data_IF_622497854644
#
_entry.id   IF_622497854644
#
_cell.length_a   1.000
_cell.length_b   1.000
_cell.length_c   1.000
_cell.angle_alpha   90.00
_cell.angle_beta   90.00
_cell.angle_gamma   90.00
#
_symmetry.space_group_name_H-M   'P 1'
#
loop_
_entity.id
_entity.type
_entity.pdbx_description
1 polymer ?
#
# COMPACT_ATOMS: atom_id res chain seq x y z
N UNK A 1 5.68 -8.45 -10.33
CA UNK A 1 4.34 -9.11 -10.27
C UNK A 1 3.84 -8.86 -11.79
N UNK A 2 3.30 -8.31 -12.79
CA UNK A 2 3.08 -8.57 -13.61
C UNK A 2 4.24 -9.18 -14.63
N UNK A 3 5.27 -9.25 -15.16
CA UNK A 3 5.83 -9.38 -15.58
C UNK A 3 6.32 -11.04 -15.15
N UNK A 4 6.20 -11.40 -14.16
CA UNK A 4 5.78 -13.06 -14.00
C UNK A 4 4.87 -13.76 -13.47
N UNK A 5 3.89 -13.35 -13.99
CA UNK A 5 2.51 -13.95 -14.12
C UNK A 5 2.05 -13.22 -14.89
N UNK A 6 2.11 -13.79 -16.26
CA UNK A 6 0.99 -12.81 -17.54
C UNK A 6 -0.52 -13.19 -17.19
N UNK A 7 -0.95 -14.37 -16.70
CA UNK A 7 -2.56 -14.78 -16.33
C UNK A 7 -2.98 -14.08 -15.48
N UNK A 8 -2.23 -13.25 -14.74
CA UNK A 8 -2.90 -12.16 -13.77
C UNK A 8 -3.85 -10.73 -14.00
N UNK A 9 -4.75 -10.47 -14.05
CA UNK A 9 -5.10 -9.40 -14.24
C UNK A 9 -4.88 -8.51 -12.88
N UNK A 10 -4.51 -7.26 -13.44
CA UNK A 10 -3.56 -6.27 -12.57
C UNK A 10 -4.51 -4.77 -13.00
N UNK A 11 -5.16 -4.38 -11.56
CA UNK A 11 -5.48 -2.80 -11.91
C UNK A 11 -4.37 -2.47 -10.78
N UNK A 12 -3.43 -1.03 -10.86
CA UNK A 12 -2.96 -0.65 -10.49
C UNK A 12 -4.09 0.84 -10.31
N UNK A 13 -4.00 0.89 -9.00
CA UNK A 13 -4.91 2.43 -8.01
C UNK A 13 -3.76 2.92 -8.03
N UNK A 14 -3.93 4.54 -8.25
CA UNK A 14 -2.59 5.10 -7.91
C UNK A 14 -2.79 6.72 -8.22
N UNK A 15 -2.54 7.69 -7.16
CA UNK A 15 -2.45 9.23 -7.22
C UNK A 15 -0.93 9.52 -7.98
N UNK A 16 -0.01 8.68 -8.53
CA UNK A 16 0.89 9.18 -9.10
C UNK A 16 0.61 9.66 -10.44
N UNK A 17 1.24 11.11 -10.82
CA UNK A 17 0.96 11.51 -12.46
C UNK A 17 1.58 11.50 -13.19
N UNK A 18 2.91 10.38 -13.22
CA UNK A 18 3.79 10.33 -13.78
C UNK A 18 3.57 8.63 -14.35
N UNK A 19 2.18 8.10 -13.80
CA UNK A 19 2.17 6.50 -13.88
C UNK A 19 2.36 6.19 -15.00
N UNK A 20 1.38 6.92 -16.30
CA UNK A 20 1.70 7.14 -17.47
C UNK A 20 3.06 6.85 -18.51
N UNK A 21 3.87 7.51 -17.51
CA UNK A 21 5.45 7.19 -18.39
C UNK A 21 5.73 5.92 -17.97
N UNK A 22 5.30 5.03 -17.20
CA UNK A 22 6.08 4.17 -16.82
C UNK A 22 5.74 2.85 -17.86
N UNK A 23 6.68 2.22 -18.31
CA UNK A 23 6.28 1.24 -19.52
C UNK A 23 5.16 0.30 -18.57
N UNK A 24 4.43 0.45 -18.17
CA UNK A 24 3.72 -0.95 -17.73
C UNK A 24 3.15 -2.01 -18.84
N UNK A 25 3.58 -3.35 -18.55
CA UNK A 25 3.11 -4.46 -19.35
C UNK A 25 1.55 -4.49 -19.40
N UNK A 26 1.00 -5.08 -20.48
CA UNK A 26 -0.32 -4.64 -21.28
C UNK A 26 -1.13 -5.41 -20.93
N UNK A 27 -0.75 -5.82 -19.86
CA UNK A 27 -2.18 -6.46 -18.80
C UNK A 27 -2.15 -5.89 -17.66
N UNK A 28 -1.72 -4.65 -17.57
CA UNK A 28 -1.78 -3.81 -16.15
C UNK A 28 -2.53 -2.89 -16.91
N UNK A 29 -4.05 -2.48 -15.79
CA UNK A 29 -4.88 -0.90 -16.29
C UNK A 29 -4.51 -0.60 -14.73
N UNK A 30 -4.51 0.85 -15.06
CA UNK A 30 -4.52 1.93 -14.60
C UNK A 30 -5.76 2.66 -13.96
N UNK A 31 -5.95 2.69 -12.89
CA UNK A 31 -6.95 3.11 -12.10
C UNK A 31 -6.11 4.86 -11.70
N UNK A 32 -6.22 5.70 -12.54
CA UNK A 32 -5.40 6.98 -11.97
C UNK A 32 -6.83 7.55 -11.05
N UNK A 33 -5.83 7.81 -9.73
CA UNK A 33 -6.83 8.64 -8.34
C UNK A 33 -6.41 9.99 -8.62
N UNK A 34 -7.47 11.10 -8.15
CA UNK A 34 -7.02 12.66 -7.98
C UNK A 34 -5.81 12.32 -6.84
N UNK A 35 -5.23 13.22 -7.63
CA UNK A 35 -3.25 13.06 -6.70
C UNK A 35 -3.48 14.45 -5.03
N UNK A 36 -2.73 13.07 -4.54
CA UNK A 36 -2.56 14.21 -3.07
C UNK A 36 -1.20 14.97 -3.00
N UNK A 37 -1.48 16.45 -2.12
CA UNK A 37 0.25 17.01 -1.61
C UNK A 37 -0.27 16.41 -0.07
N UNK A 38 1.04 16.22 0.23
CA UNK A 38 1.64 16.19 2.03
C UNK A 38 1.66 17.78 2.08
N UNK A 39 0.73 17.81 3.06
CA UNK A 39 1.03 19.30 3.94
C UNK A 39 1.19 19.28 5.18
N UNK A 40 1.52 18.14 5.82
CA UNK A 40 2.04 18.14 7.49
C UNK A 40 1.87 16.49 7.21
N UNK A 41 2.72 16.16 8.41
CA UNK A 41 2.27 14.33 8.93
C UNK A 41 1.17 14.33 8.84
N UNK A 42 0.67 13.11 7.83
CA UNK A 42 -0.30 12.37 7.71
C UNK A 42 -2.09 13.62 7.65
N UNK A 43 -1.49 14.59 6.73
CA UNK A 43 -1.94 16.00 6.45
C UNK A 43 -2.38 15.42 5.08
N UNK A 44 -3.02 15.39 3.99
CA UNK A 44 -3.13 15.90 2.25
C UNK A 44 -4.32 16.53 2.32
N UNK A 45 -3.51 17.16 0.88
CA UNK A 45 -4.82 18.32 0.26
C UNK A 45 -4.81 17.70 -1.17
N UNK A 46 -5.83 17.78 -1.77
CA UNK A 46 -5.78 18.16 -3.38
C UNK A 46 -4.46 18.81 -4.48
N UNK A 47 -3.64 18.24 -4.71
CA UNK A 47 -2.51 18.74 -5.54
C UNK A 47 -3.34 19.79 -6.81
N UNK A 48 -4.17 19.35 -7.29
CA UNK A 48 -4.84 19.96 -8.47
C UNK A 48 -6.39 20.58 -8.46
N UNK A 49 -7.49 19.78 -7.73
CA UNK A 49 -8.19 20.36 -7.38
C UNK A 49 -9.14 21.11 -6.28
N UNK A 50 -9.37 22.17 -6.60
CA UNK A 50 -9.81 23.70 -5.58
C UNK A 50 -10.96 23.06 -4.78
N UNK A 51 -10.40 21.69 -3.88
CA UNK A 51 -11.39 21.29 -2.24
C UNK A 51 -10.81 20.97 -1.63
N UNK A 52 -11.38 21.16 -0.54
CA UNK A 52 -10.78 20.72 0.40
C UNK A 52 -10.78 19.04 0.83
N UNK A 53 -9.12 18.82 1.55
CA UNK A 53 -8.94 17.89 1.96
C UNK A 53 -9.71 16.71 2.32
N UNK A 54 -10.61 16.87 3.40
CA UNK A 54 -11.72 15.48 3.61
C UNK A 54 -12.27 15.10 2.25
N UNK A 55 -12.47 16.50 1.38
CA UNK A 55 -13.44 16.26 0.18
C UNK A 55 -13.04 15.05 -0.75
N UNK A 56 -11.43 15.31 -1.15
CA UNK A 56 -10.76 14.86 -2.03
C UNK A 56 -10.31 13.18 -1.14
N UNK A 57 -10.43 13.22 0.20
CA UNK A 57 -10.65 12.03 0.78
C UNK A 57 -11.54 11.04 0.84
N UNK A 58 -12.60 11.73 0.45
CA UNK A 58 -14.24 11.27 0.21
C UNK A 58 -14.10 10.91 -0.91
N UNK A 59 -13.75 11.38 -1.83
CA UNK A 59 -13.81 11.28 -3.23
C UNK A 59 -13.15 9.87 -3.55
N UNK A 60 -11.46 9.57 -3.13
CA UNK A 60 -10.89 8.55 -3.19
C UNK A 60 -11.40 7.50 -3.02
N UNK A 61 -12.02 7.46 -2.01
CA UNK A 61 -12.68 6.74 -1.00
C UNK A 61 -13.75 5.79 -1.65
N UNK A 62 -14.23 6.46 -1.98
CA UNK A 62 -15.19 5.90 -2.96
C UNK A 62 -15.34 5.64 -4.21
N UNK A 63 -14.09 6.10 -5.00
CA UNK A 63 -13.41 5.47 -6.40
C UNK A 63 -12.93 4.24 -5.93
N UNK A 64 -12.18 3.98 -4.93
CA UNK A 64 -11.57 2.66 -4.41
C UNK A 64 -12.53 1.87 -3.93
N UNK A 65 -13.56 1.84 -3.34
CA UNK A 65 -14.67 1.25 -2.48
C UNK A 65 -15.74 0.78 -3.79
N UNK A 66 -15.59 2.02 -5.04
CA UNK A 66 -16.84 0.97 -6.37
C UNK A 66 -15.98 -0.19 -7.11
N UNK A 67 -14.24 0.57 -6.98
CA UNK A 67 -13.14 -0.22 -7.82
C UNK A 67 -13.29 -1.65 -6.85
N UNK A 68 -13.20 -2.00 -5.94
CA UNK A 68 -12.78 -3.37 -4.81
C UNK A 68 -14.34 -3.96 -5.09
N UNK A 69 -15.40 -3.20 -5.67
CA UNK A 69 -16.54 -3.86 -5.31
C UNK A 69 -17.18 -4.54 -6.89
N UNK A 70 -16.62 -3.54 -7.81
CA UNK A 70 -16.81 -3.89 -9.26
C UNK A 70 -15.95 -4.87 -9.60
N UNK A 71 -14.23 -4.58 -9.81
CA UNK A 71 -13.28 -5.55 -10.08
C UNK A 71 -13.09 -7.08 -9.54
N UNK A 72 -13.50 -6.98 -7.83
CA UNK A 72 -13.59 -8.11 -7.18
C UNK A 72 -12.33 -8.66 -7.45
N UNK A 73 -11.64 -7.94 -6.93
CA UNK A 73 -10.15 -8.87 -6.97
C UNK A 73 -9.70 -10.16 -5.93
N UNK A 74 -9.16 -10.50 -6.22
CA UNK A 74 -8.54 -11.89 -5.25
C UNK A 74 -7.74 -11.53 -4.17
N UNK A 75 -6.94 -10.59 -4.64
CA UNK A 75 -5.79 -9.95 -3.80
C UNK A 75 -5.58 -8.59 -4.27
N UNK A 76 -5.35 -8.12 -3.12
CA UNK A 76 -4.87 -6.53 -3.01
C UNK A 76 -3.79 -6.30 -1.92
N UNK A 77 -2.86 -5.61 -3.05
CA UNK A 77 -1.40 -5.32 -2.41
C UNK A 77 -1.65 -3.50 -1.94
N UNK A 78 -1.55 -3.50 -0.59
CA UNK A 78 -1.19 -2.27 -0.61
C UNK A 78 0.09 -2.30 -0.02
N UNK A 79 0.55 -0.67 -0.83
CA UNK A 79 1.90 -0.27 -0.92
C UNK A 79 1.90 0.92 0.45
N UNK A 80 3.09 0.60 1.34
CA UNK A 80 3.69 1.68 2.44
C UNK A 80 2.44 2.09 3.42
N UNK A 81 1.43 2.92 2.99
CA UNK A 81 0.07 2.95 3.77
C UNK A 81 -1.16 1.69 4.03
N UNK A 82 -0.90 1.52 4.96
CA UNK A 82 -2.02 0.50 5.25
C UNK A 82 -3.20 0.59 4.71
N UNK A 83 -3.44 1.73 5.48
CA UNK A 83 -5.28 2.03 4.95
C UNK A 83 -5.24 3.04 4.18
N UNK A 84 -4.71 3.31 3.29
CA UNK A 84 -4.38 4.36 1.92
C UNK A 84 -3.84 5.77 2.76
N UNK A 85 -3.70 6.54 1.66
CA UNK A 85 -3.81 8.26 2.45
C UNK A 85 -4.71 9.00 3.17
N UNK A 86 -4.37 9.04 4.80
CA UNK A 86 -5.49 9.31 5.53
C UNK A 86 -6.50 8.49 5.87
N UNK A 87 -6.35 6.71 5.66
CA UNK A 87 -7.35 5.59 5.53
C UNK A 87 -8.31 5.86 5.02
N UNK A 88 -8.35 6.16 3.34
CA UNK A 88 -9.49 6.48 2.15
C UNK A 88 -9.40 4.95 1.90
N UNK A 89 -8.77 3.94 2.39
CA UNK A 89 -9.27 2.46 1.80
C UNK A 89 -9.63 2.00 2.79
N UNK A 90 -9.76 2.37 4.35
CA UNK A 90 -10.87 1.46 5.03
C UNK A 90 -11.95 0.57 4.88
N UNK A 91 -13.04 1.35 3.84
CA UNK A 91 -13.85 0.69 3.03
C UNK A 91 -13.89 -0.18 1.81
N UNK A 92 -12.50 -0.17 1.39
CA UNK A 92 -12.05 -1.06 0.31
C UNK A 92 -11.88 -2.56 1.46
N UNK A 93 -11.10 -2.33 1.44
CA UNK A 93 -10.37 -3.31 2.72
C UNK A 93 -11.83 -4.40 3.26
N UNK A 94 -12.52 -3.57 3.85
CA UNK A 94 -14.02 -4.69 3.89
C UNK A 94 -14.48 -4.48 3.01
N UNK A 95 -14.64 -4.38 2.13
CA UNK A 95 -15.62 -4.67 1.00
C UNK A 95 -14.90 -6.03 0.42
N UNK A 96 -13.51 -5.78 -0.03
CA UNK A 96 -12.67 -6.76 0.12
C UNK A 96 -13.12 -8.14 0.79
N UNK A 97 -12.96 -8.15 1.99
CA UNK A 97 -12.98 -8.98 2.89
C UNK A 97 -14.35 -9.87 2.58
N UNK A 98 -15.31 -9.06 2.93
CA UNK A 98 -16.63 -9.60 2.43
C UNK A 98 -16.94 -10.34 1.51
N UNK A 99 -16.06 -10.26 0.41
CA UNK A 99 -16.03 -10.76 -1.10
C UNK A 99 -15.10 -11.97 -1.18
N UNK A 100 -14.46 -12.62 0.19
CA UNK A 100 -13.41 -13.51 0.57
C UNK A 100 -12.54 -13.30 -0.29
N UNK A 101 -11.53 -11.69 -0.75
CA UNK A 101 -10.58 -11.43 -1.16
C UNK A 101 -9.61 -11.30 0.12
N UNK A 102 -8.21 -11.76 -0.39
CA UNK A 102 -7.44 -11.44 0.40
C UNK A 102 -6.31 -9.65 0.21
N UNK A 103 -6.08 -9.62 1.26
CA UNK A 103 -5.23 -8.15 1.74
C UNK A 103 -3.86 -8.84 2.24
N UNK A 104 -2.66 -8.34 0.97
CA UNK A 104 -1.10 -7.85 1.60
C UNK A 104 -1.04 -6.63 1.75
N UNK A 105 -0.33 -6.33 2.90
CA UNK A 105 0.93 -5.27 2.76
C UNK A 105 2.31 -5.36 2.24
N UNK A 106 2.63 -4.09 1.57
CA UNK A 106 3.82 -3.80 1.69
C UNK A 106 4.72 -3.13 2.18
N UNK A 107 5.51 -3.48 2.94
CA UNK A 107 6.41 -2.59 3.58
C UNK A 107 7.20 -2.30 3.13
N UNK A 108 8.53 -0.82 2.96
CA UNK A 108 9.67 -0.73 3.34
C UNK A 108 10.74 -1.34 4.43
N UNK A 109 11.76 -2.06 4.27
CA UNK A 109 12.36 -2.20 5.44
C UNK A 109 12.38 -1.12 6.31
N UNK A 110 13.31 0.10 6.15
CA UNK A 110 13.00 1.23 7.19
C UNK A 110 11.70 1.97 6.62
N UNK A 111 10.96 2.10 7.78
CA UNK A 111 9.66 3.12 7.44
C UNK A 111 10.41 4.68 8.17
N UNK A 112 11.03 5.01 9.26
CA UNK A 112 11.95 5.75 10.06
C UNK A 112 12.34 5.74 11.05
N UNK A 113 12.56 6.08 11.76
CA UNK A 113 13.19 6.00 12.98
C UNK A 113 12.51 4.80 14.25
N UNK A 114 13.10 4.17 14.36
CA UNK A 114 12.22 3.09 15.12
C UNK A 114 11.01 3.90 16.16
N UNK A 115 11.66 4.76 17.01
CA UNK A 115 10.76 5.64 18.07
C UNK A 115 9.49 6.59 16.95
N UNK A 116 10.03 6.69 16.24
CA UNK A 116 9.23 7.71 15.73
C UNK A 116 8.13 7.10 15.47
N UNK A 117 8.21 6.02 14.69
CA UNK A 117 7.06 4.79 13.85
C UNK A 117 6.29 4.79 15.46
N UNK A 118 7.10 3.94 16.42
CA UNK A 118 6.51 3.62 17.44
C UNK A 118 5.47 4.52 18.05
N UNK A 119 5.36 5.86 18.16
CA UNK A 119 5.25 7.36 18.62
C UNK A 119 3.68 7.55 17.71
N UNK A 120 3.84 7.43 16.26
CA UNK A 120 3.01 7.48 15.54
C UNK A 120 2.17 6.76 15.44
N UNK A 121 2.38 4.72 15.85
CA UNK A 121 1.38 4.07 15.62
C UNK A 121 0.50 3.40 16.72
N UNK A 122 1.66 3.88 17.96
CA UNK A 122 0.73 3.79 19.36
C UNK A 122 -0.70 4.10 19.44
N UNK A 123 -1.25 5.64 19.42
CA UNK A 123 -2.26 6.17 19.40
C UNK A 123 -3.21 5.50 18.27
N UNK A 124 -3.11 5.09 17.63
CA UNK A 124 -3.96 4.23 16.78
C UNK A 124 -3.64 3.27 16.73
N UNK A 125 -3.63 2.61 17.47
CA UNK A 125 -3.38 1.01 17.81
C UNK A 125 -2.63 0.04 16.57
N UNK A 126 -1.94 0.69 15.42
CA UNK A 126 -1.98 0.31 14.23
C UNK A 126 -1.38 -0.88 13.92
N UNK A 127 -0.63 -1.91 15.11
CA UNK A 127 -0.08 -3.18 15.09
C UNK A 127 -1.49 -3.80 14.81
N UNK A 128 -2.14 -3.68 15.58
CA UNK A 128 -3.56 -4.38 15.97
C UNK A 128 -4.07 -4.14 14.96
N UNK A 129 -4.28 -3.69 14.55
CA UNK A 129 -5.34 -2.95 13.09
C UNK A 129 -5.01 -3.30 11.56
N UNK A 130 -3.13 -3.60 11.63
CA UNK A 130 -2.54 -4.30 10.17
C UNK A 130 -2.82 -6.00 10.73
N UNK A 131 -2.57 -6.36 12.37
CA UNK A 131 -2.88 -7.72 11.93
C UNK A 131 -4.21 -8.11 11.94
N UNK A 132 -5.26 -7.47 11.83
CA UNK A 132 -6.62 -7.79 11.80
C UNK A 132 -7.27 -7.21 10.36
N UNK A 133 -6.50 -6.35 9.65
CA UNK A 133 -6.71 -6.54 8.12
C UNK A 133 -5.82 -7.01 7.04
N UNK A 134 -4.88 -7.21 7.31
CA UNK A 134 -4.01 -8.04 6.37
C UNK A 134 -3.30 -9.55 6.55
N UNK A 135 -3.72 -10.25 5.74
CA UNK A 135 -3.30 -11.47 5.71
C UNK A 135 -1.64 -11.75 5.34
N UNK A 136 -1.30 -11.24 4.77
CA UNK A 136 0.23 -11.37 4.85
C UNK A 136 0.73 -9.40 4.89
N UNK A 137 2.42 -9.93 5.01
CA UNK A 137 3.01 -8.23 5.18
C UNK A 137 4.20 -9.03 4.50
N UNK A 138 4.51 -8.27 3.44
CA UNK A 138 6.18 -8.23 2.43
C UNK A 138 6.34 -7.12 3.18
N UNK A 139 7.83 -7.83 3.11
CA UNK A 139 9.05 -6.67 3.09
C UNK A 139 9.76 -6.42 2.59
N UNK A 140 10.27 -5.40 1.45
CA UNK A 140 11.01 -5.22 0.58
C UNK A 140 12.44 -4.64 1.12
N UNK A 141 12.90 -5.73 1.40
CA UNK A 141 14.52 -5.75 2.05
C UNK A 141 14.79 -7.18 2.36
N UNK A 142 16.12 -6.86 3.00
CA UNK A 142 16.68 -7.89 3.67
C UNK A 142 16.55 -8.04 4.95
N UNK A 143 16.73 -9.17 6.21
CA UNK A 143 16.50 -9.14 7.33
C UNK A 143 17.72 -9.20 8.05
N UNK A 144 18.93 -9.28 7.09
CA UNK A 144 20.39 -9.16 7.81
C UNK A 144 20.79 -7.94 7.70
N UNK A 145 19.84 -6.80 6.85
CA UNK A 145 20.10 -5.45 6.48
C UNK A 145 19.49 -4.61 7.83
N UNK A 146 18.22 -4.95 7.93
CA UNK A 146 17.68 -4.52 8.53
C UNK A 146 16.00 -4.98 9.29
N UNK A 147 16.30 -5.34 10.35
CA UNK A 147 14.94 -6.41 10.80
C UNK A 147 13.36 -5.50 11.32
N UNK A 148 12.57 -5.13 10.57
CA UNK A 148 11.66 -4.55 11.10
C UNK A 148 10.44 -4.75 11.86
N UNK A 149 10.81 -6.34 12.27
CA UNK A 149 9.93 -7.24 13.28
C UNK A 149 10.79 -6.78 14.23
N UNK A 150 11.90 -6.57 14.73
CA UNK A 150 12.38 -6.38 15.74
C UNK A 150 12.37 -4.94 16.03
N UNK A 151 12.79 -4.19 15.45
CA UNK A 151 12.32 -2.60 15.59
C UNK A 151 11.74 -1.74 15.86
N UNK A 152 10.53 -2.35 15.22
CA UNK A 152 9.08 -1.87 15.08
C UNK A 152 8.32 -2.40 16.35
N UNK A 153 8.58 -3.58 16.64
CA UNK A 153 8.14 -4.22 17.96
C UNK A 153 6.94 -4.98 17.12
N UNK A 154 7.31 -5.70 16.30
CA UNK A 154 6.12 -6.65 16.04
C UNK A 154 5.16 -7.51 16.86
N UNK A 155 4.12 -7.71 17.09
CA UNK A 155 3.21 -8.92 17.61
C UNK A 155 3.59 -9.79 17.09
N UNK A 156 3.14 -11.18 17.97
CA UNK A 156 3.47 -12.29 17.15
C UNK A 156 2.17 -12.27 16.11
N UNK A 157 1.71 -12.29 16.02
CA UNK A 157 0.51 -12.16 14.98
C UNK A 157 0.51 -11.17 13.76
N UNK A 158 1.80 -10.11 13.94
CA UNK A 158 2.44 -9.44 12.57
C UNK A 158 3.18 -10.02 11.90
N UNK A 159 4.21 -10.74 13.01
CA UNK A 159 5.25 -11.50 12.88
C UNK A 159 5.23 -12.49 11.92
N UNK A 160 4.49 -13.76 12.85
CA UNK A 160 4.05 -14.83 11.71
C UNK A 160 3.63 -15.06 10.28
N UNK A 161 3.44 -13.45 9.74
CA UNK A 161 2.37 -13.09 8.60
C UNK A 161 3.73 -12.34 7.50
N UNK A 162 4.76 -11.66 8.57
CA UNK A 162 5.70 -11.36 7.46
C UNK A 162 6.51 -12.12 6.88
N UNK A 163 6.90 -11.69 5.67
CA UNK A 163 7.99 -12.24 4.56
C UNK A 163 8.52 -11.00 4.34
N UNK A 164 10.13 -11.47 4.43
CA UNK A 164 11.22 -11.05 3.83
C UNK A 164 11.20 -11.17 1.86
N UNK A 165 11.11 -9.96 0.83
CA UNK A 165 10.95 -10.89 -0.34
C UNK A 165 12.45 -9.91 -0.82
N UNK A 166 13.84 -9.65 -0.23
CA UNK A 166 14.61 -9.08 -1.09
C UNK A 166 14.37 -7.52 -1.74
N UNK A 167 14.81 -6.98 -1.90
CA UNK A 167 14.89 -5.91 -2.62
C UNK A 167 14.39 -5.90 -4.03
N UNK A 168 13.49 -5.29 -4.03
CA UNK A 168 12.50 -4.97 -5.61
C UNK A 168 13.71 -4.28 -7.06
N UNK A 169 14.09 -4.76 -7.63
CA UNK A 169 15.62 -4.23 -8.61
C UNK A 169 14.80 -4.20 -9.90
N UNK A 170 14.92 -3.13 -10.34
CA UNK A 170 14.70 -2.69 -11.82
C UNK A 170 15.51 -4.05 -12.93
N UNK A 171 15.50 -5.03 -13.42
CA UNK A 171 16.60 -5.56 -14.31
C UNK A 171 16.91 -4.38 -15.30
N UNK A 172 16.18 -3.50 -15.87
CA UNK A 172 17.16 -2.85 -16.89
C UNK A 172 17.84 -2.13 -16.52
N UNK A 173 18.36 -2.05 -15.24
CA UNK A 173 19.54 -1.27 -14.30
C UNK A 173 20.13 -2.04 -14.07
N UNK A 174 20.45 -3.04 -13.98
CA UNK A 174 21.14 -4.31 -13.34
C UNK A 174 22.28 -4.55 -15.26
N UNK A 175 21.62 -3.97 -16.27
CA UNK A 175 22.73 -4.25 -17.36
C UNK A 175 24.02 -3.03 -17.74
N UNK A 176 23.79 -1.88 -16.60
CA UNK A 176 24.64 -0.96 -16.94
C UNK A 176 25.60 -0.82 -15.81
N UNK A 177 25.93 -1.89 -15.30
CA UNK A 177 27.32 -2.03 -14.70
C UNK A 177 28.15 -3.16 -14.72
#
# INVERSE_FOLDING_TARGET
LGELNRNASILLATGADYVARLGLPRHVEVLKLPSLRKVANEAYCSRHLQIPGDEIRALRSELLLATVKGYRPDVVLVDKHPFGASGEFRAGLQALRRQGGRAVLGFRDILDEPEQVLREWRPFRMQQRIAHNFDQILVYGERAVFDPVRAYHFPASMTERTRFCGYVLNDERAAVI
#
